data_IF_633450575513
#
_entry.id   IF_633450575513
#
_cell.length_a   1.000
_cell.length_b   1.000
_cell.length_c   1.000
_cell.angle_alpha   90.00
_cell.angle_beta   90.00
_cell.angle_gamma   90.00
#
_symmetry.space_group_name_H-M   'P 1'
#
loop_
_entity.id
_entity.type
_entity.pdbx_description
1 polymer ?
#
# COMPACT_ATOMS: atom_id res chain seq x y z
N UNK A 1 -16.62 -12.25 7.72
CA UNK A 1 -14.96 -12.94 7.26
C UNK A 1 -14.74 -12.44 6.44
N UNK A 2 -15.10 -12.41 5.04
CA UNK A 2 -14.88 -12.22 4.08
C UNK A 2 -13.77 -11.05 3.57
N UNK A 3 -14.40 -10.04 4.54
CA UNK A 3 -14.30 -8.54 4.40
C UNK A 3 -12.53 -8.72 4.89
N UNK A 4 -12.33 -8.68 6.16
CA UNK A 4 -11.00 -9.07 6.90
C UNK A 4 -9.99 -10.18 6.29
N UNK A 5 -10.04 -10.87 5.39
CA UNK A 5 -9.29 -11.71 4.80
C UNK A 5 -8.74 -11.19 3.38
N UNK A 6 -9.58 -10.32 2.77
CA UNK A 6 -9.30 -9.49 1.72
C UNK A 6 -8.24 -8.24 1.88
N UNK A 7 -8.62 -7.43 3.20
CA UNK A 7 -7.90 -6.46 3.54
C UNK A 7 -6.27 -7.12 3.90
N UNK A 8 -6.14 -8.21 4.25
CA UNK A 8 -5.31 -8.97 5.30
C UNK A 8 -4.60 -9.20 4.14
N UNK A 9 -4.91 -9.91 2.78
CA UNK A 9 -4.30 -10.27 1.78
C UNK A 9 -3.95 -8.80 1.35
N UNK A 10 -4.69 -7.68 1.17
CA UNK A 10 -4.71 -6.37 0.33
C UNK A 10 -2.81 -5.59 1.62
N UNK A 11 -3.19 -6.02 2.79
CA UNK A 11 -2.06 -5.42 3.08
C UNK A 11 -0.32 -6.02 3.30
N UNK A 12 -0.68 -7.46 2.64
CA UNK A 12 0.37 -8.84 2.28
C UNK A 12 1.19 -7.72 1.10
N UNK A 13 0.28 -7.82 0.28
CA UNK A 13 0.48 -7.28 -1.50
C UNK A 13 0.81 -6.16 -1.24
N UNK A 14 0.77 -5.00 -0.47
CA UNK A 14 1.19 -4.13 -0.12
C UNK A 14 2.61 -3.75 0.34
N UNK A 15 3.25 -4.53 1.42
CA UNK A 15 4.14 -5.07 1.83
C UNK A 15 4.87 -5.39 1.13
N UNK A 16 4.92 -6.31 0.17
CA UNK A 16 5.49 -6.99 -0.93
C UNK A 16 6.11 -5.76 -1.66
N UNK A 17 5.33 -4.91 -2.11
CA UNK A 17 5.03 -3.54 -3.64
C UNK A 17 6.30 -2.75 -2.70
N UNK A 18 5.76 -2.48 -1.31
CA UNK A 18 6.76 -1.79 -0.86
C UNK A 18 8.44 -2.22 -0.95
N UNK A 19 8.49 -3.35 -0.53
CA UNK A 19 10.16 -3.94 -0.35
C UNK A 19 10.44 -3.59 -1.71
N UNK A 20 9.93 -4.40 -3.15
CA UNK A 20 10.10 -3.93 -4.39
C UNK A 20 10.48 -2.43 -4.29
N UNK A 21 9.98 -1.47 -4.29
CA UNK A 21 10.44 -0.19 -4.54
C UNK A 21 11.92 0.22 -3.49
N UNK A 22 11.71 -0.21 -2.48
CA UNK A 22 12.97 -0.20 -1.12
C UNK A 22 14.57 -0.59 -2.27
N UNK A 23 13.68 -1.79 -2.57
CA UNK A 23 15.18 -2.34 -2.72
C UNK A 23 15.85 -1.55 -4.77
N UNK A 24 14.10 -1.33 -5.04
CA UNK A 24 14.67 -0.51 -6.37
C UNK A 24 15.62 1.02 -6.23
N UNK A 25 15.65 1.25 -4.63
CA UNK A 25 16.54 2.71 -4.54
C UNK A 25 15.68 3.25 -4.87
N UNK A 26 14.64 4.14 -4.87
CA UNK A 26 13.75 5.13 -5.46
C UNK A 26 14.71 6.41 -4.73
N UNK A 27 14.06 7.62 -5.91
CA UNK A 27 14.87 8.85 -5.76
C UNK A 27 14.25 10.12 -4.71
N UNK A 28 15.54 10.18 -3.89
CA UNK A 28 14.73 11.57 -2.68
C UNK A 28 13.56 12.13 -2.92
N UNK A 29 13.18 12.65 -3.95
CA UNK A 29 12.04 12.77 -4.25
C UNK A 29 10.63 12.31 -4.52
N UNK A 30 10.34 11.36 -3.96
CA UNK A 30 9.39 10.24 -3.96
C UNK A 30 9.28 10.55 -2.61
N UNK A 31 10.34 10.26 -1.66
CA UNK A 31 10.20 9.94 -0.55
C UNK A 31 9.38 10.14 1.12
N UNK A 32 8.62 11.62 0.36
CA UNK A 32 7.58 11.60 0.75
C UNK A 32 6.73 10.92 0.72
N UNK A 33 6.15 10.53 -0.20
CA UNK A 33 5.32 9.70 -1.23
C UNK A 33 5.16 8.35 -0.19
N UNK A 34 6.42 7.99 -0.12
CA UNK A 34 7.16 6.71 0.11
C UNK A 34 5.84 6.48 1.75
N UNK A 35 6.76 7.71 2.66
CA UNK A 35 6.51 7.64 3.83
C UNK A 35 4.95 7.72 4.52
N UNK A 36 4.09 8.76 3.19
CA UNK A 36 2.84 8.55 3.15
C UNK A 36 2.30 7.20 3.00
N UNK A 37 2.32 6.55 2.03
CA UNK A 37 2.27 5.56 1.77
C UNK A 37 1.60 4.00 3.15
N UNK A 38 3.25 4.38 3.64
CA UNK A 38 3.26 3.72 4.81
C UNK A 38 2.83 3.98 5.73
N UNK A 39 2.35 5.17 6.14
CA UNK A 39 1.05 5.49 7.23
C UNK A 39 0.06 5.31 6.97
N UNK A 40 -0.71 5.34 5.93
CA UNK A 40 -1.73 4.69 5.26
C UNK A 40 -2.11 3.12 5.81
N UNK A 41 -0.89 2.80 5.39
CA UNK A 41 -0.43 0.88 5.79
C UNK A 41 -0.54 0.89 6.88
N UNK A 42 -0.17 1.53 8.26
CA UNK A 42 -0.14 1.58 9.50
C UNK A 42 -1.27 1.76 10.04
N UNK A 43 -2.19 2.82 9.70
CA UNK A 43 -3.43 3.22 9.68
C UNK A 43 -4.36 2.27 9.06
N UNK A 44 -4.55 1.88 8.44
CA UNK A 44 -5.33 0.17 8.22
C UNK A 44 -5.01 -1.14 8.90
N UNK A 45 -3.38 -1.14 9.14
CA UNK A 45 -3.70 -1.88 10.05
C UNK A 45 -4.16 -1.76 11.31
N UNK A 46 -4.18 -0.62 12.31
CA UNK A 46 -4.41 -0.29 13.22
C UNK A 46 -6.44 -0.15 13.14
N UNK A 47 -6.74 0.12 11.94
CA UNK A 47 -8.54 0.37 11.97
C UNK A 47 -9.25 -1.25 12.04
N UNK A 48 -8.01 -2.07 11.41
CA UNK A 48 -8.40 -3.49 11.00
C UNK A 48 -8.51 -4.31 12.73
N UNK A 49 -7.25 -4.13 13.39
CA UNK A 49 -7.36 -4.21 14.40
C UNK A 49 -8.43 -4.30 15.77
N UNK A 50 -8.79 -2.78 15.30
CA UNK A 50 -10.04 -2.08 15.86
C UNK A 50 -11.52 -2.87 15.68
N UNK A 51 -10.98 -3.74 14.35
CA UNK A 51 -12.40 -4.26 14.04
C UNK A 51 -13.27 -3.42 12.84
N UNK A 52 -13.03 -2.03 12.65
CA UNK A 52 -13.25 -1.34 11.68
C UNK A 52 -12.66 -1.55 10.11
N UNK A 53 -13.56 -2.61 9.64
CA UNK A 53 -12.92 -3.24 8.00
C UNK A 53 -13.48 -1.96 7.12
N UNK A 54 -14.41 -1.48 7.51
CA UNK A 54 -14.24 0.08 6.03
C UNK A 54 -13.60 0.82 5.80
N UNK A 55 -12.98 1.11 7.39
CA UNK A 55 -11.83 2.62 7.34
C UNK A 55 -10.32 1.62 6.84
N UNK A 56 -10.59 0.69 7.60
CA UNK A 56 -8.80 -0.33 7.47
C UNK A 56 -9.48 -0.47 5.38
N UNK A 57 -10.39 -0.87 4.68
CA UNK A 57 -10.36 -1.18 3.41
C UNK A 57 -9.68 0.55 2.70
N UNK A 58 -10.64 1.66 3.10
CA UNK A 58 -10.42 2.49 2.39
C UNK A 58 -9.27 3.02 2.60
N UNK A 59 -8.48 2.90 3.75
CA UNK A 59 -7.04 3.46 4.68
C UNK A 59 -6.23 2.91 3.20
N UNK A 60 -6.43 1.28 3.78
CA UNK A 60 -4.81 0.46 2.40
C UNK A 60 -5.27 0.59 1.10
N UNK A 61 -6.96 0.52 0.53
CA UNK A 61 -6.36 1.11 -1.02
C UNK A 61 -5.77 2.33 -1.25
N UNK A 62 -6.06 3.77 -0.62
CA UNK A 62 -5.24 4.47 -0.59
C UNK A 62 -4.00 4.69 -0.27
N UNK A 63 -3.10 3.63 0.43
CA UNK A 63 -2.25 3.41 0.17
C UNK A 63 -1.24 2.74 -0.75
N UNK A 64 -2.09 1.45 -1.46
CA UNK A 64 -1.62 1.33 -2.79
C UNK A 64 -1.80 2.35 -3.80
N UNK A 65 -2.61 3.37 -4.08
CA UNK A 65 -3.11 4.33 -5.00
C UNK A 65 -1.69 5.31 -4.68
N UNK A 66 -1.33 5.71 -3.63
CA UNK A 66 -0.21 6.45 -3.85
C UNK A 66 1.15 5.75 -3.73
N UNK A 67 1.46 4.58 -3.80
CA UNK A 67 2.53 3.72 -4.05
C UNK A 67 2.55 3.11 -5.54
N UNK A 68 1.71 2.81 -6.06
CA UNK A 68 1.11 2.99 -7.41
C UNK A 68 1.70 4.15 -8.20
N UNK A 69 1.50 5.36 -7.84
CA UNK A 69 1.97 6.64 -8.40
C UNK A 69 3.56 6.27 -8.21
N UNK A 70 3.79 6.07 -7.22
CA UNK A 70 5.49 5.95 -6.85
C UNK A 70 6.25 5.11 -7.96
N UNK A 71 5.80 3.65 -8.17
CA UNK A 71 6.13 2.87 -9.11
C UNK A 71 6.30 3.23 -10.63
N UNK A 72 5.35 4.30 -11.15
CA UNK A 72 4.79 4.54 -12.00
C UNK A 72 5.74 5.81 -12.19
N UNK A 73 5.86 6.40 -11.21
CA UNK A 73 6.85 7.61 -11.27
C UNK A 73 8.56 6.84 -11.30
N UNK A 74 8.69 5.80 -11.24
CA UNK A 74 10.14 5.31 -11.18
C UNK A 74 10.03 4.14 -12.30
N UNK A 75 8.60 4.38 -13.14
CA UNK A 75 9.20 3.16 -14.54
C UNK A 75 8.49 1.92 -14.22
N UNK A 76 8.27 1.67 -12.86
CA UNK A 76 7.90 0.05 -12.03
C UNK A 76 6.83 -0.49 -12.84
N UNK A 77 5.95 -1.49 -13.23
CA UNK A 77 4.76 -1.85 -13.80
C UNK A 77 3.92 -1.55 -12.00
N UNK A 78 3.16 -0.85 -12.15
CA UNK A 78 1.87 -0.76 -11.22
C UNK A 78 1.46 -2.34 -11.01
N UNK A 79 0.97 -2.29 -9.26
CA UNK A 79 0.20 -3.52 -8.99
C UNK A 79 -1.10 -4.01 -9.61
N UNK A 80 -1.33 -5.14 -10.26
CA UNK A 80 -2.48 -5.50 -10.90
C UNK A 80 -2.85 -5.19 -12.09
N UNK A 81 -2.11 -4.53 -12.83
CA UNK A 81 -2.41 -3.94 -14.61
C UNK A 81 -1.88 -5.34 -15.24
N UNK A 82 -1.79 -6.55 -15.30
CA UNK A 82 -1.80 -8.01 -15.91
C UNK A 82 -2.04 -9.24 -14.94
N UNK A 83 -3.37 -8.55 -14.25
CA UNK A 83 -4.20 -9.99 -14.03
C UNK A 83 -5.42 -9.78 -14.31
#
# INVERSE_FOLDING_TARGET
>A
MREKERIEKDLREFAESLREIEEAKPPENLRENIERAKNYYKDAVYFLEKGDTFTAWGTINYAHGVLDAVRRSMGLECYGALK
#
